data_IF_521125608748
#
_entry.id   IF_521125608748
#
_cell.length_a   1.000
_cell.length_b   1.000
_cell.length_c   1.000
_cell.angle_alpha   90.00
_cell.angle_beta   90.00
_cell.angle_gamma   90.00
#
_symmetry.space_group_name_H-M   'P 1'
#
loop_
_entity.id
_entity.type
_entity.pdbx_description
1 polymer ?
#
# COMPACT_ATOMS: atom_id res chain seq x y z
N UNK A 1 22.78 -9.12 3.07
CA UNK A 1 22.55 -8.26 3.52
C UNK A 1 21.82 -8.63 5.24
N UNK A 2 22.84 -7.37 5.73
CA UNK A 2 22.66 -7.50 7.13
C UNK A 2 21.74 -6.92 7.61
N UNK A 3 21.00 -6.98 8.95
CA UNK A 3 19.65 -6.26 9.21
C UNK A 3 19.27 -6.64 10.58
N UNK A 4 18.34 -5.72 10.97
CA UNK A 4 17.79 -5.52 12.63
C UNK A 4 16.58 -5.17 12.10
N UNK A 5 15.62 -6.67 13.14
CA UNK A 5 14.07 -6.28 12.61
C UNK A 5 13.55 -6.32 13.84
N UNK A 6 12.14 -5.45 14.26
CA UNK A 6 11.68 -5.43 15.18
C UNK A 6 10.18 -6.29 15.38
N UNK A 7 10.31 -6.81 14.50
CA UNK A 7 9.19 -7.97 14.24
C UNK A 7 9.59 -8.97 13.68
N UNK A 8 8.49 -9.46 12.54
CA UNK A 8 8.65 -10.15 11.27
C UNK A 8 8.42 -9.42 10.30
N UNK A 9 9.27 -9.27 9.29
CA UNK A 9 8.99 -8.75 7.70
C UNK A 9 9.32 -9.39 6.64
N UNK A 10 8.13 -9.57 5.41
CA UNK A 10 8.71 -10.65 4.34
C UNK A 10 9.35 -9.52 3.34
N UNK A 11 10.12 -10.21 2.43
CA UNK A 11 10.58 -9.49 1.34
C UNK A 11 11.08 -10.54 0.19
N UNK A 12 10.43 -9.89 -1.07
CA UNK A 12 10.18 -10.08 -1.84
C UNK A 12 11.87 -9.96 -2.73
N UNK A 13 12.49 -10.80 -3.42
CA UNK A 13 13.93 -10.82 -3.77
C UNK A 13 13.77 -11.14 -5.08
N UNK A 14 14.02 -9.92 -6.24
CA UNK A 14 13.92 -9.94 -7.66
C UNK A 14 15.50 -9.95 -8.07
N UNK A 15 15.94 -10.89 -9.34
CA UNK A 15 16.99 -11.07 -10.02
C UNK A 15 16.33 -10.57 -11.10
N UNK A 16 16.91 -9.47 -11.63
CA UNK A 16 17.10 -8.95 -13.53
C UNK A 16 15.30 -9.12 -13.48
N UNK A 17 14.70 -8.39 -12.43
CA UNK A 17 13.06 -8.66 -12.64
C UNK A 17 11.92 -9.50 -12.02
N UNK A 18 13.00 -10.64 -12.10
CA UNK A 18 12.35 -12.13 -11.87
C UNK A 18 12.21 -12.34 -10.64
N UNK A 19 10.69 -12.60 -9.87
CA UNK A 19 11.10 -12.97 -8.59
C UNK A 19 11.64 -14.40 -8.43
N UNK A 20 13.38 -13.64 -7.76
CA UNK A 20 13.94 -15.06 -7.04
C UNK A 20 13.33 -16.03 -5.92
N UNK A 21 13.45 -15.14 -4.95
CA UNK A 21 12.83 -15.74 -3.29
C UNK A 21 11.65 -15.29 -2.29
N UNK A 22 11.10 -15.43 -1.62
CA UNK A 22 10.93 -14.76 -0.51
C UNK A 22 11.53 -14.95 0.61
N UNK A 23 12.13 -14.07 1.37
CA UNK A 23 13.04 -14.45 2.77
C UNK A 23 12.32 -13.82 3.47
N UNK A 24 12.06 -14.36 4.69
CA UNK A 24 11.40 -13.67 6.34
C UNK A 24 12.59 -13.15 6.74
N UNK A 25 12.28 -12.15 7.54
CA UNK A 25 13.30 -10.97 8.37
C UNK A 25 12.62 -11.25 9.44
N UNK A 26 13.67 -11.13 10.82
CA UNK A 26 13.54 -11.55 12.35
C UNK A 26 14.60 -11.15 12.60
N UNK A 27 14.46 -10.38 13.91
CA UNK A 27 15.57 -10.82 14.95
C UNK A 27 16.80 -9.61 14.94
N UNK A 28 17.50 -9.60 15.82
CA UNK A 28 18.76 -8.15 15.57
C UNK A 28 19.91 -8.98 14.54
N UNK A 29 20.67 -8.25 14.39
CA UNK A 29 22.50 -8.37 13.85
C UNK A 29 21.91 -9.60 12.32
N UNK A 30 20.80 -9.96 11.95
CA UNK A 30 21.08 -10.97 11.60
C UNK A 30 21.51 -11.19 9.95
N UNK A 31 22.30 -12.23 9.26
CA UNK A 31 22.53 -11.98 8.03
C UNK A 31 21.65 -12.84 6.76
N UNK A 32 21.26 -12.29 6.17
CA UNK A 32 20.20 -12.45 5.08
C UNK A 32 20.88 -13.02 4.00
N UNK A 33 20.93 -14.50 3.70
CA UNK A 33 20.97 -14.60 2.02
C UNK A 33 20.64 -14.34 1.24
N UNK A 34 20.42 -13.23 0.26
CA UNK A 34 19.93 -12.80 -1.15
C UNK A 34 19.87 -13.55 -2.03
N UNK A 35 21.12 -13.44 -2.40
CA UNK A 35 20.94 -14.49 -3.94
C UNK A 35 22.95 -15.35 -3.75
N UNK A 36 22.52 -16.31 -4.27
CA UNK A 36 23.94 -17.22 -4.68
C UNK A 36 23.86 -17.64 -6.45
N UNK A 37 24.77 -18.39 -6.65
CA UNK A 37 25.05 -19.18 -8.08
C UNK A 37 24.57 -18.34 -9.61
N UNK A 38 24.68 -16.78 -9.43
CA UNK A 38 24.46 -16.06 -10.30
C UNK A 38 25.65 -15.89 -11.10
N UNK A 39 26.18 -15.57 -12.57
CA UNK A 39 26.95 -15.64 -13.40
C UNK A 39 27.60 -14.21 -13.31
N UNK A 40 29.01 -14.06 -13.83
CA UNK A 40 29.65 -12.87 -13.76
C UNK A 40 29.47 -11.30 -14.17
N UNK A 41 27.90 -11.40 -15.15
CA UNK A 41 27.56 -10.68 -15.30
C UNK A 41 27.30 -9.21 -14.83
N UNK A 42 26.67 -7.83 -15.24
CA UNK A 42 25.73 -6.98 -14.49
C UNK A 42 24.24 -8.04 -14.06
N UNK A 43 23.68 -7.91 -13.06
CA UNK A 43 22.89 -7.92 -12.78
C UNK A 43 21.79 -7.29 -11.69
N UNK A 44 20.43 -6.86 -11.95
CA UNK A 44 19.82 -5.99 -11.34
C UNK A 44 19.23 -7.07 -10.19
N UNK A 45 19.37 -6.47 -8.71
CA UNK A 45 18.98 -7.03 -7.78
C UNK A 45 17.55 -5.65 -7.10
N UNK A 46 16.72 -6.38 -6.69
CA UNK A 46 15.50 -5.45 -5.90
C UNK A 46 14.95 -6.40 -5.24
N UNK A 47 15.25 -5.49 -4.05
CA UNK A 47 14.66 -6.21 -2.75
C UNK A 47 13.45 -5.24 -2.22
N UNK A 48 12.14 -5.84 -2.02
CA UNK A 48 11.16 -5.01 -1.60
C UNK A 48 10.42 -5.64 -0.62
N UNK A 49 10.47 -4.88 0.43
CA UNK A 49 9.42 -5.33 2.04
C UNK A 49 7.81 -5.50 1.09
N UNK A 50 7.23 -6.56 1.49
CA UNK A 50 5.95 -7.11 0.98
C UNK A 50 5.04 -6.98 1.81
N UNK A 51 5.59 -7.07 3.06
CA UNK A 51 4.55 -6.64 3.92
C UNK A 51 4.20 -5.59 4.83
N UNK A 52 3.24 -5.14 5.49
CA UNK A 52 2.95 -3.56 5.87
C UNK A 52 3.70 -3.36 7.15
N UNK A 53 3.96 -1.85 7.68
CA UNK A 53 4.85 -1.48 8.79
C UNK A 53 4.28 -2.07 10.06
N UNK A 54 2.99 -2.22 9.97
CA UNK A 54 3.01 -2.66 11.62
C UNK A 54 3.40 -4.08 12.32
N UNK A 55 3.85 -5.04 11.04
CA UNK A 55 4.46 -6.03 11.46
C UNK A 55 5.50 -6.41 11.93
N UNK A 56 6.72 -5.42 11.26
CA UNK A 56 8.06 -5.03 11.69
C UNK A 56 8.43 -3.76 10.97
N UNK A 57 10.03 -2.92 11.62
CA UNK A 57 11.00 -2.23 10.91
C UNK A 57 11.87 -2.72 11.14
N UNK A 58 12.15 -2.92 9.80
CA UNK A 58 13.55 -3.45 9.19
C UNK A 58 14.62 -2.18 8.85
N UNK A 59 15.83 -2.44 9.89
CA UNK A 59 17.06 -1.30 9.67
C UNK A 59 18.15 -2.38 9.00
N UNK A 60 18.59 -1.40 7.34
CA UNK A 60 19.13 -2.69 6.72
C UNK A 60 20.80 -1.69 7.30
N UNK A 61 21.78 -2.67 7.52
CA UNK A 61 22.44 -2.12 7.85
C UNK A 61 23.62 -2.23 6.99
N UNK A 62 24.25 -3.06 6.06
CA UNK A 62 24.80 -3.33 4.84
C UNK A 62 24.75 -4.80 4.02
N UNK A 63 24.94 -4.07 2.68
CA UNK A 63 24.88 -5.38 1.89
C UNK A 63 26.52 -6.00 1.85
N UNK A 64 26.26 -7.32 1.94
CA UNK A 64 27.83 -7.97 1.91
C UNK A 64 27.81 -8.34 0.30
N UNK A 65 29.09 -8.61 -0.21
CA UNK A 65 29.07 -8.77 -1.69
C UNK A 65 30.27 -10.01 -1.45
N UNK A 66 30.45 -11.37 -1.82
CA UNK A 66 30.91 -12.47 -1.96
C UNK A 66 32.05 -12.22 -2.87
N UNK A 67 33.04 -12.70 -2.78
CA UNK A 67 34.33 -12.62 -3.96
C UNK A 67 34.98 -11.67 -4.27
N UNK A 68 34.61 -11.75 -5.66
CA UNK A 68 35.50 -10.07 -6.57
C UNK A 68 34.21 -9.20 -7.00
N UNK A 69 32.87 -9.93 -6.67
CA UNK A 69 31.75 -8.39 -6.93
C UNK A 69 31.48 -7.15 -6.34
N UNK A 70 31.59 -6.07 -7.03
CA UNK A 70 31.08 -5.10 -6.74
C UNK A 70 30.08 -4.45 -7.30
N UNK A 71 29.71 -3.19 -6.88
CA UNK A 71 27.93 -2.82 -7.29
C UNK A 71 28.21 -1.96 -8.39
N UNK A 72 27.40 -1.92 -9.74
CA UNK A 72 27.51 -1.13 -10.85
C UNK A 72 26.99 -0.27 -10.52
N UNK A 73 27.19 1.25 -11.50
CA UNK A 73 26.44 2.45 -11.48
C UNK A 73 24.61 1.55 -11.29
N UNK A 74 24.20 3.13 -10.72
CA UNK A 74 23.34 2.78 -10.24
C UNK A 74 21.93 2.97 -11.61
N UNK A 75 20.92 1.90 -11.67
CA UNK A 75 19.94 2.06 -12.88
C UNK A 75 19.61 3.41 -13.13
N UNK A 76 18.91 3.75 -14.27
CA UNK A 76 18.08 4.96 -14.21
C UNK A 76 16.80 5.33 -13.62
N UNK A 77 16.52 6.23 -13.06
CA UNK A 77 15.41 5.93 -12.09
C UNK A 77 14.08 6.46 -13.12
N UNK A 78 13.31 5.80 -12.64
CA UNK A 78 11.70 6.03 -13.71
C UNK A 78 11.55 7.60 -13.73
N UNK A 79 10.45 7.98 -14.60
CA UNK A 79 10.54 9.86 -14.85
C UNK A 79 9.04 9.50 -14.36
N UNK A 80 8.19 8.28 -14.00
CA UNK A 80 6.81 8.53 -13.17
C UNK A 80 6.67 8.52 -12.34
N UNK A 81 6.20 8.53 -11.29
CA UNK A 81 6.17 8.36 -10.11
C UNK A 81 4.23 8.41 -9.38
N UNK A 82 3.33 7.56 -8.85
CA UNK A 82 2.43 7.52 -8.41
C UNK A 82 2.36 6.72 -7.12
N UNK A 83 1.82 7.38 -6.12
CA UNK A 83 1.66 7.40 -5.29
C UNK A 83 -0.05 7.11 -4.79
N UNK A 84 0.31 5.56 -3.91
CA UNK A 84 -0.92 5.01 -3.44
C UNK A 84 -1.56 5.09 -1.93
N UNK A 85 -2.69 5.78 -1.74
CA UNK A 85 -2.95 5.66 -0.28
C UNK A 85 -4.41 5.35 -0.14
N UNK A 86 -4.16 4.47 0.96
CA UNK A 86 -5.22 3.04 0.92
C UNK A 86 -5.32 1.94 2.08
N UNK A 87 -5.76 0.91 2.15
CA UNK A 87 -5.87 0.01 3.35
C UNK A 87 -4.91 -1.58 2.98
N UNK A 88 -6.22 -2.25 3.54
CA UNK A 88 -5.40 -4.10 3.53
C UNK A 88 -5.83 -4.11 1.77
N UNK A 89 -6.34 -3.59 0.87
CA UNK A 89 -6.68 -3.54 -0.39
C UNK A 89 -4.86 -3.09 -1.03
N UNK A 90 -4.70 -2.24 -0.53
CA UNK A 90 -3.21 -1.58 -0.89
C UNK A 90 -1.46 -2.12 -0.69
N UNK A 91 -2.05 -2.66 1.07
CA UNK A 91 -1.23 -3.38 1.32
C UNK A 91 -1.09 -5.35 0.84
N UNK A 92 -2.27 -5.39 0.38
CA UNK A 92 -2.03 -6.53 0.18
C UNK A 92 -2.08 -7.57 0.87
N UNK A 93 -3.22 -7.73 1.32
CA UNK A 93 -3.41 -8.15 2.95
C UNK A 93 -3.48 -9.67 2.06
N UNK A 94 -3.12 -11.30 2.74
CA UNK A 94 -3.68 -11.88 2.53
C UNK A 94 -4.04 -12.58 0.70
N UNK A 95 -3.19 -11.62 0.11
CA UNK A 95 -2.90 -11.98 -1.44
C UNK A 95 -2.56 -13.41 -1.95
N UNK A 96 -1.01 -13.52 -1.13
CA UNK A 96 -0.81 -15.02 -1.32
C UNK A 96 -1.68 -16.62 -0.64
N UNK A 97 -2.54 -15.74 -0.42
CA UNK A 97 -3.61 -16.97 0.58
C UNK A 97 -4.07 -17.82 -0.52
N UNK A 98 -4.18 -18.91 -0.21
CA UNK A 98 -4.76 -19.79 -1.56
C UNK A 98 -6.45 -19.82 -1.34
N UNK A 99 -7.07 -19.30 -0.33
CA UNK A 99 -8.30 -19.71 -0.08
C UNK A 99 -8.88 -18.80 0.99
N UNK A 100 -10.12 -17.99 0.45
CA UNK A 100 -10.93 -17.14 1.33
C UNK A 100 -10.77 -17.19 2.59
N UNK A 101 -11.40 -18.56 3.30
CA UNK A 101 -11.01 -19.41 4.51
C UNK A 101 -10.04 -19.69 5.34
N UNK A 102 -8.61 -19.00 4.50
CA UNK A 102 -7.75 -19.12 5.79
C UNK A 102 -7.61 -17.82 6.32
N UNK A 103 -6.79 -18.09 7.91
CA UNK A 103 -6.47 -16.78 8.40
C UNK A 103 -5.69 -15.82 7.59
N UNK A 104 -5.63 -15.03 8.22
CA UNK A 104 -4.29 -14.26 7.73
C UNK A 104 -3.14 -14.58 8.17
N UNK A 105 -1.74 -14.44 7.75
CA UNK A 105 -0.33 -14.51 8.08
C UNK A 105 0.42 -13.84 7.40
N UNK A 106 1.42 -13.05 8.04
CA UNK A 106 2.35 -12.22 7.50
C UNK A 106 2.78 -12.60 6.40
N UNK A 107 3.19 -13.78 6.28
CA UNK A 107 3.90 -14.28 4.94
C UNK A 107 2.68 -14.88 3.74
N UNK A 108 1.64 -14.34 3.99
CA UNK A 108 0.56 -14.50 2.78
C UNK A 108 0.23 -13.01 2.48
N UNK A 109 0.82 -11.91 2.87
CA UNK A 109 1.00 -10.12 2.05
C UNK A 109 1.67 -10.38 1.33
N UNK A 110 1.51 -9.08 0.56
CA UNK A 110 1.86 -9.56 -0.91
C UNK A 110 1.38 -8.05 -1.62
N UNK A 111 2.20 -7.05 -1.37
CA UNK A 111 1.78 -5.24 -1.91
C UNK A 111 2.46 -5.44 -3.34
N UNK A 112 2.94 -6.44 -3.83
CA UNK A 112 3.93 -6.06 -5.30
C UNK A 112 2.89 -6.87 -5.91
N UNK A 113 1.98 -7.55 -5.37
CA UNK A 113 0.65 -8.02 -6.28
C UNK A 113 -0.58 -7.83 -6.34
N UNK A 114 -0.93 -6.26 -5.54
CA UNK A 114 -2.16 -5.31 -5.30
C UNK A 114 -2.39 -4.89 -6.97
N UNK A 115 -3.38 -4.10 -7.00
CA UNK A 115 -3.86 -3.61 -7.86
C UNK A 115 -2.88 -2.19 -7.84
N UNK A 116 -2.54 -1.55 -6.67
CA UNK A 116 -2.04 -0.67 -6.90
C UNK A 116 -0.19 -0.80 -7.47
N UNK A 117 0.82 -1.55 -7.32
CA UNK A 117 2.23 -2.20 -7.83
C UNK A 117 2.01 -2.72 -9.26
N UNK A 118 0.91 -3.27 -9.99
CA UNK A 118 0.61 -3.52 -10.76
C UNK A 118 0.44 -2.44 -12.42
N UNK A 119 -1.19 -1.62 -11.46
CA UNK A 119 -1.05 -0.30 -12.44
C UNK A 119 -0.01 1.01 -12.27
N UNK A 120 1.01 0.46 -11.28
CA UNK A 120 2.26 0.87 -11.49
C UNK A 120 3.22 0.60 -13.18
N UNK A 121 3.37 -0.42 -12.66
CA UNK A 121 4.29 -1.39 -13.33
C UNK A 121 4.17 -1.23 -14.89
N UNK A 122 2.27 -1.16 -15.12
CA UNK A 122 2.14 -1.00 -16.44
C UNK A 122 2.13 0.45 -16.76
N UNK A 123 1.80 0.92 -16.28
CA UNK A 123 2.63 2.72 -16.86
C UNK A 123 4.26 2.68 -16.28
N UNK A 124 5.06 2.09 -16.65
CA UNK A 124 6.22 2.38 -16.19
C UNK A 124 6.07 3.08 -14.66
N UNK A 125 5.76 2.81 -14.28
CA UNK A 125 5.98 4.08 -13.02
C UNK A 125 6.27 3.33 -11.63
N UNK A 126 7.72 4.56 -11.17
CA UNK A 126 7.95 3.78 -9.77
C UNK A 126 6.55 4.05 -8.72
N UNK A 127 6.40 3.71 -7.65
CA UNK A 127 5.29 3.98 -6.94
C UNK A 127 5.59 3.74 -5.69
N UNK A 128 4.83 4.54 -4.64
CA UNK A 128 4.70 4.77 -2.89
C UNK A 128 3.71 3.91 -2.63
N UNK A 129 3.87 3.23 -1.52
CA UNK A 129 2.26 2.75 -0.98
C UNK A 129 2.32 3.22 0.72
N UNK A 130 1.57 3.97 0.84
CA UNK A 130 0.75 4.49 1.85
C UNK A 130 -0.50 3.83 2.57
N UNK A 131 -0.09 2.83 3.28
CA UNK A 131 -1.18 2.17 3.27
C UNK A 131 -1.69 1.07 4.84
N UNK A 132 -2.25 1.01 5.76
CA UNK A 132 -2.46 0.16 7.08
C UNK A 132 -4.06 -0.54 6.96
N UNK A 133 -3.85 -1.61 6.79
CA UNK A 133 -4.73 -2.51 6.77
C UNK A 133 -5.65 -2.48 8.04
N UNK A 134 -7.00 -2.14 8.12
CA UNK A 134 -7.82 -1.96 9.24
C UNK A 134 -7.85 -0.63 8.79
N UNK A 135 -7.45 0.51 8.72
CA UNK A 135 -7.87 2.10 8.24
C UNK A 135 -8.49 2.41 7.75
N UNK A 136 -9.65 3.57 8.03
CA UNK A 136 -10.38 4.30 7.20
C UNK A 136 -9.92 5.57 7.06
N UNK A 137 -10.28 6.56 6.15
CA UNK A 137 -10.81 7.88 6.18
C UNK A 137 -11.00 8.56 7.11
N UNK A 138 -11.79 8.27 7.79
CA UNK A 138 -12.90 8.64 9.24
C UNK A 138 -13.48 7.75 10.31
N UNK A 139 -13.27 6.36 9.92
CA UNK A 139 -13.18 5.50 11.01
C UNK A 139 -12.36 3.89 10.45
N UNK A 140 -11.92 3.51 11.52
CA UNK A 140 -11.53 2.39 11.67
C UNK A 140 -12.13 0.98 11.60
N UNK A 141 -11.59 -0.08 10.85
CA UNK A 141 -12.40 -1.38 10.91
C UNK A 141 -12.69 -1.85 12.40
N UNK A 142 -13.73 -2.44 13.20
CA UNK A 142 -13.72 -2.69 14.52
C UNK A 142 -14.26 -1.93 15.37
N UNK A 143 -13.79 -0.35 14.91
CA UNK A 143 -14.29 0.47 15.97
C UNK A 143 -15.34 0.49 16.86
N UNK A 144 -15.75 0.82 17.88
CA UNK A 144 -17.00 1.32 18.56
C UNK A 144 -17.24 2.19 18.16
N UNK A 145 -16.70 3.44 17.73
CA UNK A 145 -17.04 5.10 18.05
C UNK A 145 -17.09 4.81 16.33
N UNK A 146 -18.31 6.30 15.70
CA UNK A 146 -18.12 6.91 14.63
C UNK A 146 -16.94 7.35 13.82
N UNK A 147 -16.19 7.92 14.70
CA UNK A 147 -15.26 8.61 14.17
C UNK A 147 -14.22 7.95 14.85
N UNK A 148 -12.78 7.49 14.49
CA UNK A 148 -11.88 7.11 15.28
C UNK A 148 -10.82 8.07 15.85
N UNK A 149 -10.05 8.02 16.84
CA UNK A 149 -8.72 8.80 16.85
C UNK A 149 -8.26 9.29 15.92
N UNK A 150 -7.25 8.19 15.40
CA UNK A 150 -6.47 8.04 14.56
C UNK A 150 -6.34 7.12 13.22
N UNK A 151 -6.68 7.95 11.99
CA UNK A 151 -7.30 7.39 10.57
C UNK A 151 -6.13 7.60 9.82
N UNK A 152 -6.42 7.23 8.49
CA UNK A 152 -5.19 7.45 7.77
C UNK A 152 -5.00 8.87 7.01
N UNK A 153 -5.85 9.33 7.64
CA UNK A 153 -5.50 10.95 7.37
C UNK A 153 -4.39 11.43 8.00
N UNK A 154 -4.41 10.93 9.21
CA UNK A 154 -2.99 11.69 10.24
C UNK A 154 -2.03 10.39 10.34
N UNK A 155 -2.09 8.96 9.45
CA UNK A 155 -1.14 8.24 9.25
C UNK A 155 -0.12 8.42 7.77
N UNK A 156 -0.78 8.75 7.16
CA UNK A 156 -0.31 9.15 5.84
C UNK A 156 0.90 10.59 5.63
N UNK A 157 1.07 11.23 6.90
CA UNK A 157 1.77 12.26 7.24
C UNK A 157 3.21 12.13 7.85
N UNK A 158 3.41 10.47 8.10
CA UNK A 158 4.36 10.24 9.05
C UNK A 158 5.37 9.50 7.96
N UNK A 159 6.65 8.98 8.43
CA UNK A 159 7.60 8.37 7.95
C UNK A 159 7.52 7.01 8.53
N UNK A 160 7.10 6.84 9.48
CA UNK A 160 7.04 5.53 10.28
C UNK A 160 5.06 5.45 10.68
N UNK A 161 4.65 4.26 9.59
CA UNK A 161 3.22 4.56 10.39
C UNK A 161 1.98 4.62 11.17
N UNK A 162 3.38 3.96 12.33
CA UNK A 162 3.14 4.18 13.79
C UNK A 162 3.26 4.77 14.93
N UNK A 163 4.11 5.89 14.14
CA UNK A 163 4.91 6.90 15.17
C UNK A 163 4.59 8.32 14.47
N UNK A 164 3.44 8.91 14.73
CA UNK A 164 2.69 9.99 14.74
C UNK A 164 3.94 11.68 14.91
N UNK A 165 4.95 10.69 15.47
CA UNK A 165 5.90 11.86 16.13
C UNK A 165 6.96 12.38 14.61
N UNK A 166 7.29 11.11 13.97
CA UNK A 166 7.91 11.32 12.99
C UNK A 166 7.38 11.19 11.43
N UNK A 167 7.33 12.72 11.46
CA UNK A 167 6.73 13.64 10.15
C UNK A 167 7.85 12.91 8.44
N UNK A 168 7.03 12.74 7.76
CA UNK A 168 7.83 12.49 5.99
C UNK A 168 7.66 13.68 5.70
N UNK A 169 8.76 13.89 4.77
CA UNK A 169 9.59 15.07 4.29
C UNK A 169 9.12 14.93 2.83
N UNK A 170 7.88 15.71 2.71
CA UNK A 170 7.11 15.47 1.42
C UNK A 170 7.77 16.20 0.18
N UNK A 171 9.17 16.68 0.51
CA UNK A 171 10.09 17.08 -0.39
C UNK A 171 10.64 16.52 -0.74
N UNK A 172 10.91 15.06 -0.18
CA UNK A 172 11.56 14.27 -1.20
C UNK A 172 11.65 13.72 -2.52
N UNK A 173 10.24 13.79 -2.99
CA UNK A 173 9.72 13.63 -4.05
C UNK A 173 8.04 14.49 -4.27
N UNK A 174 7.62 14.49 -5.51
CA UNK A 174 6.62 14.89 -5.80
C UNK A 174 5.86 13.87 -6.75
N UNK A 175 4.66 13.04 -6.18
CA UNK A 175 4.08 12.33 -7.62
C UNK A 175 3.27 12.79 -8.44
N UNK A 176 3.45 12.24 -9.81
CA UNK A 176 3.01 12.68 -10.75
C UNK A 176 1.51 12.28 -10.27
N UNK A 177 0.65 11.25 -9.80
CA UNK A 177 -0.34 10.89 -10.11
C UNK A 177 -0.79 10.85 -8.37
N UNK A 178 -1.39 11.01 -7.99
CA UNK A 178 -1.96 10.22 -6.22
C UNK A 178 -3.60 9.33 -6.95
N UNK A 179 -3.76 8.43 -6.06
CA UNK A 179 -5.12 6.99 -6.02
C UNK A 179 -4.88 7.07 -4.52
N UNK A 180 -6.32 7.10 -3.93
CA UNK A 180 -7.26 7.06 -2.57
C UNK A 180 -7.74 5.87 -2.91
N UNK A 181 -7.91 4.75 -2.43
CA UNK A 181 -8.55 3.53 -2.01
C UNK A 181 -8.67 3.65 -0.68
N UNK A 182 -9.47 4.14 0.00
CA UNK A 182 -10.44 4.28 1.54
C UNK A 182 -12.22 4.21 0.99
N UNK A 183 -12.15 3.74 2.33
CA UNK A 183 -13.99 4.09 2.39
C UNK A 183 -13.97 2.20 3.10
N UNK A 184 -13.73 1.53 2.52
CA UNK A 184 -14.20 0.37 3.03
C UNK A 184 -14.30 0.05 4.10
N UNK A 185 -12.90 -0.02 5.31
CA UNK A 185 -13.21 0.08 6.23
C UNK A 185 -14.09 1.08 7.08
N UNK A 186 -14.00 2.09 7.08
CA UNK A 186 -15.40 3.08 7.06
C UNK A 186 -16.89 2.48 7.59
N UNK A 187 -17.06 1.80 6.27
CA UNK A 187 -18.68 1.11 6.01
C UNK A 187 -18.62 -0.23 6.31
N UNK A 188 -17.53 -1.10 7.20
CA UNK A 188 -17.08 -2.14 7.11
C UNK A 188 -18.36 -3.17 8.02
N UNK A 189 -18.25 -2.38 9.45
CA UNK A 189 -18.99 -2.94 10.71
C UNK A 189 -19.45 -1.36 11.29
N UNK A 190 -20.29 -1.74 11.96
CA UNK A 190 -21.13 -0.74 12.94
C UNK A 190 -20.35 -0.15 14.07
N UNK A 191 -20.33 0.66 14.46
CA UNK A 191 -21.52 2.42 13.57
C UNK A 191 -21.24 2.78 12.65
N UNK A 192 -21.57 2.63 11.47
CA UNK A 192 -20.95 3.61 10.41
C UNK A 192 -20.91 5.12 10.73
N UNK A 193 -19.45 6.07 9.87
CA UNK A 193 -19.79 7.11 10.33
C UNK A 193 -21.07 8.00 9.24
N UNK A 194 -21.19 9.01 9.86
CA UNK A 194 -22.17 9.36 8.84
C UNK A 194 -22.18 10.03 7.94
N UNK A 195 -22.66 11.11 6.98
CA UNK A 195 -22.23 11.57 5.83
C UNK A 195 -21.42 12.83 5.86
N UNK A 196 -21.83 13.59 6.93
CA UNK A 196 -20.71 15.00 7.34
C UNK A 196 -19.80 14.17 7.90
N UNK A 197 -19.41 13.37 8.34
CA UNK A 197 -17.93 12.75 9.10
C UNK A 197 -17.62 12.12 8.55
N UNK A 198 -17.79 11.12 7.78
CA UNK A 198 -17.12 10.77 6.29
C UNK A 198 -16.72 11.53 5.31
N UNK A 199 -17.44 12.69 4.75
CA UNK A 199 -16.90 13.82 4.04
C UNK A 199 -16.03 14.61 4.44
N UNK A 200 -16.22 15.10 5.72
CA UNK A 200 -15.41 15.77 6.10
C UNK A 200 -13.98 15.33 6.35
N UNK A 201 -13.47 14.57 6.97
CA UNK A 201 -12.38 13.31 7.03
C UNK A 201 -11.90 13.18 5.52
N UNK A 202 -12.37 12.74 4.55
CA UNK A 202 -11.76 12.53 3.17
C UNK A 202 -11.67 13.31 2.83
N UNK A 203 -12.19 14.66 2.71
CA UNK A 203 -11.73 16.28 2.73
C UNK A 203 -10.68 16.99 3.30
N UNK A 204 -9.94 16.63 4.42
CA UNK A 204 -9.43 16.67 4.94
C UNK A 204 -7.98 15.92 4.47
N UNK A 205 -8.29 14.71 4.00
CA UNK A 205 -6.97 14.07 3.28
C UNK A 205 -6.90 14.95 1.92
N UNK A 206 -7.57 15.39 1.02
CA UNK A 206 -7.65 15.92 -0.19
C UNK A 206 -6.86 17.23 0.24
N UNK A 207 -6.91 18.16 0.95
CA UNK A 207 -6.50 19.30 1.40
C UNK A 207 -5.32 19.33 1.92
N UNK A 208 -5.13 18.03 2.69
CA UNK A 208 -3.37 17.55 3.07
C UNK A 208 -2.91 17.66 1.81
N UNK A 209 -3.51 16.43 1.14
CA UNK A 209 -2.43 16.40 -0.23
C UNK A 209 -2.42 17.49 -1.27
N UNK A 210 -3.59 17.85 -1.46
CA UNK A 210 -3.12 20.15 -1.57
C UNK A 210 -1.74 20.68 -1.43
N UNK A 211 -1.83 20.67 0.36
CA UNK A 211 -0.64 21.21 0.89
C UNK A 211 0.67 21.08 0.31
N UNK A 212 0.78 19.65 0.31
CA UNK A 212 2.33 18.96 0.66
C UNK A 212 2.48 19.03 -1.23
N UNK A 213 1.80 18.83 -2.02
CA UNK A 213 1.86 18.36 -3.58
C UNK A 213 1.55 19.31 -4.51
N UNK A 214 0.57 20.43 -3.74
CA UNK A 214 0.29 21.05 -4.89
C UNK A 214 -0.89 20.40 -6.07
N UNK A 215 -0.57 21.49 -6.94
CA UNK A 215 -2.09 20.93 -8.19
C UNK A 215 -1.06 19.98 -9.24
N UNK A 216 -1.49 18.63 -8.17
CA UNK A 216 -0.89 16.98 -9.32
C UNK A 216 -2.65 16.65 -9.43
N UNK A 217 -2.91 15.53 -9.66
CA UNK A 217 -4.12 14.91 -10.47
C UNK A 217 -4.48 14.18 -8.62
N UNK A 218 -5.43 13.95 -8.65
CA UNK A 218 -6.10 13.00 -7.52
C UNK A 218 -6.83 11.96 -7.85
N UNK A 219 -6.87 10.56 -7.42
CA UNK A 219 -7.80 9.42 -8.31
C UNK A 219 -8.29 8.83 -7.39
N UNK A 220 -9.93 9.85 -6.87
CA UNK A 220 -10.41 8.61 -5.86
C UNK A 220 -11.36 7.63 -5.89
N UNK A 221 -10.71 6.40 -5.59
CA UNK A 221 -11.58 5.54 -6.10
C UNK A 221 -12.53 4.80 -4.76
N UNK A 222 -13.81 4.78 -5.44
CA UNK A 222 -15.04 3.85 -4.88
C UNK A 222 -14.78 2.78 -4.48
N UNK A 223 -14.68 2.00 -3.51
CA UNK A 223 -14.04 0.64 -3.25
C UNK A 223 -15.54 -0.13 -4.12
N UNK A 224 -15.06 -1.79 -4.67
CA UNK A 224 -15.61 -2.44 -5.34
C UNK A 224 -16.20 -3.09 -4.04
N UNK A 225 -15.39 -3.43 -2.49
CA UNK A 225 -16.41 -4.19 -1.50
C UNK A 225 -17.35 -3.31 -0.67
N UNK A 226 -17.45 -2.04 -1.29
CA UNK A 226 -18.91 -1.13 -0.35
C UNK A 226 -20.27 -1.27 -0.93
N UNK A 227 -21.18 -1.19 -0.43
CA UNK A 227 -22.73 -1.41 -0.75
C UNK A 227 -23.09 0.03 -0.54
N UNK A 228 -24.42 0.01 -1.56
CA UNK A 228 -24.98 1.54 -1.56
C UNK A 228 -25.65 1.83 -0.29
N UNK A 229 -25.73 3.21 -0.02
CA UNK A 229 -25.78 4.21 -0.87
C UNK A 229 -24.92 4.91 -0.70
N UNK A 230 -23.16 4.46 0.19
CA UNK A 230 -22.59 5.52 0.21
C UNK A 230 -21.91 6.45 -1.10
N UNK A 231 -22.34 5.44 -2.02
CA UNK A 231 -21.47 6.32 -3.23
C UNK A 231 -21.92 7.93 -3.89
N UNK A 232 -22.87 7.97 -3.08
CA UNK A 232 -23.61 9.80 -3.00
C UNK A 232 -23.30 10.04 -2.09
N UNK A 233 -21.70 9.83 -1.27
CA UNK A 233 -21.01 10.82 -0.18
C UNK A 233 -19.62 11.15 -0.90
N UNK A 234 -19.19 9.79 -1.86
CA UNK A 234 -18.18 11.05 -2.87
C UNK A 234 -18.57 11.42 -3.90
N UNK A 235 -19.56 11.09 -4.44
CA UNK A 235 -20.39 12.49 -5.39
C UNK A 235 -20.63 13.82 -4.82
N UNK A 236 -20.89 13.82 -3.39
CA UNK A 236 -20.84 15.22 -2.64
C UNK A 236 -19.58 15.85 -2.06
N UNK A 237 -18.32 14.84 -1.90
CA UNK A 237 -16.80 15.41 -1.84
C UNK A 237 -16.40 16.20 -2.95
N UNK A 238 -16.54 15.42 -4.24
CA UNK A 238 -15.93 15.52 -5.34
C UNK A 238 -16.90 17.09 -5.54
N UNK A 239 -18.06 17.41 -5.62
CA UNK A 239 -18.67 18.18 -5.94
C UNK A 239 -18.50 19.36 -4.86
N UNK A 240 -18.38 19.00 -3.88
CA UNK A 240 -17.60 20.59 -2.67
C UNK A 240 -16.58 20.92 -2.70
N UNK A 241 -15.36 19.95 -2.97
CA UNK A 241 -13.94 20.46 -3.39
C UNK A 241 -14.40 21.08 -4.36
N UNK A 242 -14.96 20.95 -5.75
CA UNK A 242 -15.22 21.61 -6.84
C UNK A 242 -13.37 22.05 -7.41
N UNK A 243 -12.45 20.66 -7.34
CA UNK A 243 -11.48 20.68 -8.15
C UNK A 243 -11.04 19.98 -9.14
N UNK A 244 -10.94 20.72 -10.03
CA UNK A 244 -10.76 19.70 -11.96
C UNK A 244 -9.45 18.99 -12.06
N UNK A 245 -8.65 19.05 -10.55
CA UNK A 245 -7.29 17.59 -10.75
C UNK A 245 -8.23 16.45 -9.71
N UNK A 246 -9.47 16.28 -8.98
CA UNK A 246 -9.92 15.20 -8.41
C UNK A 246 -11.17 14.96 -8.99
N UNK A 247 -10.64 13.76 -8.95
CA UNK A 247 -11.10 12.76 -9.82
C UNK A 247 -11.90 11.16 -8.95
N UNK A 248 -13.12 11.05 -9.83
CA UNK A 248 -14.01 10.12 -8.83
C UNK A 248 -13.77 8.55 -10.43
N UNK A 249 -13.74 7.69 -9.47
CA UNK A 249 -13.79 6.29 -10.12
C UNK A 249 -14.59 5.34 -9.60
N UNK A 250 -15.63 4.53 -9.78
CA UNK A 250 -16.63 4.18 -9.30
C UNK A 250 -16.24 2.73 -10.03
N UNK A 251 -15.36 1.61 -9.43
CA UNK A 251 -15.70 -0.09 -9.56
C UNK A 251 -17.29 -0.51 -9.92
N UNK A 252 -17.11 -1.27 -10.75
CA UNK A 252 -18.14 -2.37 -10.66
C UNK A 252 -18.12 -3.24 -9.60
N UNK A 253 -19.33 -3.22 -8.55
CA UNK A 253 -19.31 -3.93 -7.87
C UNK A 253 -19.11 -5.43 -8.13
N UNK A 254 -19.13 -6.21 -9.54
CA UNK A 254 -18.94 -7.45 -9.60
C UNK A 254 -17.54 -7.83 -10.24
N UNK A 255 -16.38 -6.46 -10.09
CA UNK A 255 -15.77 -6.82 -10.86
C UNK A 255 -14.71 -8.02 -10.55
N UNK A 256 -14.51 -8.88 -9.43
CA UNK A 256 -13.78 -9.62 -9.35
C UNK A 256 -14.95 -10.87 -8.36
N UNK A 257 -15.29 -11.97 -8.76
CA UNK A 257 -16.01 -12.80 -8.03
C UNK A 257 -15.10 -13.45 -6.74
N UNK A 258 -16.18 -13.47 -5.79
CA UNK A 258 -15.82 -13.64 -4.48
C UNK A 258 -15.73 -14.93 -4.09
N UNK A 259 -15.74 -16.09 -4.95
CA UNK A 259 -15.43 -17.38 -4.75
C UNK A 259 -13.88 -17.91 -5.24
N UNK A 260 -13.28 -17.28 -6.55
CA UNK A 260 -12.47 -17.75 -7.41
C UNK A 260 -11.26 -16.76 -6.77
N UNK A 261 -11.45 -15.29 -6.99
CA UNK A 261 -10.84 -14.34 -6.98
C UNK A 261 -10.19 -13.46 -5.54
N UNK A 262 -10.52 -14.19 -4.31
CA UNK A 262 -10.01 -14.55 -3.11
C UNK A 262 -8.74 -15.19 -2.26
N UNK A 263 -7.96 -14.50 -1.67
CA UNK A 263 -7.11 -15.36 -1.11
C UNK A 263 -7.57 -15.02 0.66
N UNK A 264 -6.49 -15.34 1.25
CA UNK A 264 -6.77 -15.40 2.68
C UNK A 264 -7.53 -14.14 3.61
N UNK A 265 -8.51 -14.55 4.37
CA UNK A 265 -9.24 -13.30 5.35
C UNK A 265 -10.00 -13.03 4.45
N UNK A 266 -11.00 -13.35 3.03
CA UNK A 266 -11.51 -12.68 2.75
C UNK A 266 -11.29 -11.78 1.97
N UNK A 267 -9.67 -11.40 1.48
CA UNK A 267 -9.40 -10.21 0.98
C UNK A 267 -8.83 -10.78 -0.63
N UNK A 268 -9.09 -10.14 -1.49
CA UNK A 268 -8.69 -10.22 -2.78
C UNK A 268 -7.61 -10.99 -3.08
N UNK A 269 -7.34 -12.48 -3.75
CA UNK A 269 -5.90 -13.12 -4.26
C UNK A 269 -5.41 -12.17 -5.08
N UNK A 270 -4.25 -12.71 -5.81
CA UNK A 270 -3.82 -12.20 -6.99
C UNK A 270 -4.67 -11.88 -8.49
N UNK A 271 -5.26 -13.13 -8.75
CA UNK A 271 -6.73 -12.98 -9.82
C UNK A 271 -7.78 -11.97 -9.18
N UNK A 272 -7.86 -11.88 -8.23
CA UNK A 272 -8.89 -10.27 -7.83
C UNK A 272 -8.09 -9.13 -8.07
N UNK A 273 -7.07 -8.51 -7.46
CA UNK A 273 -6.09 -7.32 -7.74
C UNK A 273 -5.96 -7.20 -9.54
N UNK A 274 -6.10 -8.56 -10.14
CA UNK A 274 -5.57 -8.32 -11.77
C UNK A 274 -6.42 -8.25 -12.41
N UNK A 275 -7.77 -8.00 -11.75
CA UNK A 275 -9.28 -7.09 -12.68
C UNK A 275 -9.29 -5.91 -12.42
#
# INVERSE_FOLDING_TARGET
MKVSETGTSYYNVFVDGKLHKVVKVCGTDTLIHLVSGIDKRIHSLKIQKRSEGEFGKTTVHQFVLSGSGRLAEEPAVRTRHIEFIGNSLTCGYGTDGKHRDEPFLVETENCNLTFASMVARYYDADYTLIAHSGRGAARNYGDSVRVSKVTMKDRMLNTFDEDLTHKWNFKEYRPDLVVINLGSNDFSTEPHPYKSEFTKAYKQILAQLREHYGDIPILCIYPVAMQAPVFSYYEAIINEVNDPKVFLLKLDKNLYNRTTDLGAAWHPGYSGHKK
#
